data_IF_185127998470
#
_entry.id   IF_185127998470
#
_cell.length_a   1.000
_cell.length_b   1.000
_cell.length_c   1.000
_cell.angle_alpha   90.00
_cell.angle_beta   90.00
_cell.angle_gamma   90.00
#
_symmetry.space_group_name_H-M   'P 1'
#
loop_
_entity.id
_entity.type
_entity.pdbx_description
1 polymer ?
#
# COMPACT_ATOMS: atom_id res chain seq x y z
N UNK A 1 -3.80 -17.90 23.28
CA UNK A 1 -3.42 -17.79 21.69
C UNK A 1 -2.73 -16.21 22.09
N UNK A 2 -1.42 -16.52 20.97
CA UNK A 2 -0.65 -15.27 21.58
C UNK A 2 -1.39 -14.43 20.15
N UNK A 3 -1.47 -13.15 20.12
CA UNK A 3 -2.06 -12.57 19.01
C UNK A 3 -0.80 -11.88 17.85
N UNK A 4 0.16 -12.27 18.37
CA UNK A 4 1.07 -12.38 17.67
C UNK A 4 2.06 -13.03 16.54
N UNK A 5 1.50 -13.96 16.76
CA UNK A 5 1.75 -15.24 15.93
C UNK A 5 0.91 -15.09 14.92
N UNK A 6 -0.26 -14.89 15.07
CA UNK A 6 -1.54 -15.16 13.42
C UNK A 6 -1.22 -13.26 13.20
N UNK A 7 -0.40 -12.77 13.62
CA UNK A 7 -0.09 -11.43 12.76
C UNK A 7 0.70 -11.67 11.75
N UNK A 8 1.86 -12.49 12.11
CA UNK A 8 3.05 -12.54 11.40
C UNK A 8 2.72 -14.16 10.30
N UNK A 9 1.88 -14.94 10.71
CA UNK A 9 1.21 -15.77 9.84
C UNK A 9 0.80 -15.80 8.73
N UNK A 10 0.00 -15.03 9.39
CA UNK A 10 -1.00 -13.85 7.76
C UNK A 10 -0.49 -13.89 6.82
N UNK A 11 1.29 -12.75 6.75
CA UNK A 11 1.49 -12.90 5.48
C UNK A 11 2.26 -13.88 4.66
N UNK A 12 2.08 -14.85 5.43
CA UNK A 12 2.53 -15.85 4.50
C UNK A 12 1.79 -16.68 3.53
N UNK A 13 0.28 -16.77 4.56
CA UNK A 13 -0.64 -16.66 3.83
C UNK A 13 -1.21 -15.61 2.37
N UNK A 14 -0.85 -14.88 2.87
CA UNK A 14 -1.18 -13.76 1.49
C UNK A 14 -0.43 -14.13 0.72
N UNK A 15 0.83 -14.17 0.62
CA UNK A 15 1.69 -14.53 -0.42
C UNK A 15 1.39 -15.72 -1.31
N UNK A 16 0.87 -16.95 -0.26
CA UNK A 16 0.60 -17.97 -0.73
C UNK A 16 -0.85 -18.20 -1.24
N UNK A 17 -1.24 -17.50 -1.15
CA UNK A 17 -2.86 -17.13 -1.58
C UNK A 17 -2.91 -16.38 -3.05
N UNK A 18 -1.95 -15.09 -3.19
CA UNK A 18 -1.75 -14.30 -4.44
C UNK A 18 -1.15 -15.21 -5.49
N UNK A 19 -0.14 -16.05 -4.84
CA UNK A 19 0.83 -17.07 -5.36
C UNK A 19 -0.07 -18.36 -6.38
N UNK A 20 -0.89 -18.88 -5.65
CA UNK A 20 -1.76 -19.99 -5.74
C UNK A 20 -2.86 -20.01 -6.58
N UNK A 21 -4.04 -18.70 -5.91
CA UNK A 21 -5.75 -19.02 -6.16
C UNK A 21 -5.77 -17.35 -7.80
N UNK A 22 -6.94 -17.78 -7.95
CA UNK A 22 -7.40 -16.61 -8.76
C UNK A 22 -8.30 -15.39 -7.80
N UNK A 23 -7.36 -14.61 -7.70
CA UNK A 23 -7.47 -13.73 -6.75
C UNK A 23 -7.51 -11.69 -7.57
N UNK A 24 -7.41 -12.06 -8.78
CA UNK A 24 -7.51 -10.78 -9.72
C UNK A 24 -9.14 -10.29 -9.51
N UNK A 25 -9.55 -9.52 -9.90
CA UNK A 25 -10.95 -9.12 -10.23
C UNK A 25 -11.09 -7.46 -10.75
N UNK A 26 -12.21 -7.70 -11.58
CA UNK A 26 -12.49 -6.55 -12.46
C UNK A 26 -12.03 -6.09 -13.60
N UNK A 27 -11.65 -4.71 -13.66
CA UNK A 27 -11.43 -4.04 -14.79
C UNK A 27 -10.63 -3.03 -14.00
N UNK A 28 -9.44 -2.84 -14.57
CA UNK A 28 -8.64 -1.10 -14.05
C UNK A 28 -9.39 0.03 -14.88
N UNK A 29 -9.89 -0.24 -15.90
CA UNK A 29 -10.33 0.89 -16.78
C UNK A 29 -8.99 1.80 -17.91
N UNK A 30 -7.79 1.21 -17.77
CA UNK A 30 -6.93 1.66 -18.70
C UNK A 30 -7.12 0.84 -20.52
N UNK A 31 -7.66 -0.26 -20.21
CA UNK A 31 -7.78 -0.72 -21.80
C UNK A 31 -8.84 -0.57 -22.11
N UNK A 32 -9.46 1.34 -21.75
CA UNK A 32 -10.46 1.88 -22.53
C UNK A 32 -9.86 3.46 -22.76
N UNK A 33 -8.52 3.58 -22.29
CA UNK A 33 -7.56 4.86 -23.04
C UNK A 33 -7.00 3.85 -24.38
N UNK A 34 -6.83 5.28 -25.38
CA UNK A 34 -6.22 5.47 -26.06
C UNK A 34 -5.15 6.79 -26.20
N UNK A 35 -3.96 6.23 -26.53
CA UNK A 35 -2.85 6.93 -26.54
C UNK A 35 -3.39 8.10 -28.00
N UNK A 36 -3.17 8.79 -28.20
CA UNK A 36 -2.88 9.63 -29.60
C UNK A 36 -1.61 8.97 -30.29
N UNK A 37 -1.35 8.95 -31.57
CA UNK A 37 -0.60 8.15 -32.37
C UNK A 37 0.38 9.79 -33.37
N UNK A 38 1.45 9.45 -32.83
CA UNK A 38 2.39 10.70 -33.40
C UNK A 38 3.25 9.79 -34.47
N UNK A 39 3.06 10.08 -35.81
CA UNK A 39 3.39 9.41 -37.18
C UNK A 39 4.62 9.59 -37.41
N UNK A 40 4.66 11.22 -36.56
CA UNK A 40 6.25 11.73 -36.92
C UNK A 40 6.73 12.26 -35.27
N UNK A 41 7.32 12.00 -34.89
CA UNK A 41 7.67 12.20 -33.14
C UNK A 41 8.15 13.64 -33.53
N UNK A 42 9.42 13.55 -33.97
CA UNK A 42 10.22 14.56 -34.40
C UNK A 42 11.09 14.22 -32.92
N UNK A 43 11.84 12.99 -32.70
CA UNK A 43 12.36 13.29 -31.29
C UNK A 43 13.38 11.89 -31.10
N UNK A 44 14.14 11.83 -30.46
CA UNK A 44 15.16 10.94 -30.29
C UNK A 44 15.11 10.01 -29.34
N UNK A 45 14.80 8.45 -29.67
CA UNK A 45 14.49 7.86 -28.49
C UNK A 45 15.66 7.53 -27.46
N UNK A 46 17.08 8.21 -27.70
CA UNK A 46 17.65 7.85 -26.87
C UNK A 46 17.84 9.34 -26.17
N UNK A 47 17.30 10.01 -26.41
CA UNK A 47 17.06 11.57 -25.69
C UNK A 47 16.02 11.54 -24.58
N UNK A 48 15.29 10.30 -24.35
CA UNK A 48 13.90 10.22 -23.79
C UNK A 48 14.46 10.01 -22.09
N UNK A 49 14.35 11.08 -20.99
CA UNK A 49 14.43 10.93 -19.68
C UNK A 49 12.91 10.70 -19.43
N UNK A 50 13.03 9.49 -18.47
CA UNK A 50 11.95 9.06 -17.65
C UNK A 50 12.01 9.50 -15.94
N UNK A 51 12.73 10.24 -15.68
CA UNK A 51 13.41 10.70 -14.45
C UNK A 51 12.55 11.37 -13.72
N UNK A 52 11.98 11.74 -12.89
CA UNK A 52 10.89 12.49 -12.40
C UNK A 52 11.67 13.03 -10.46
N UNK A 53 10.89 13.64 -9.79
CA UNK A 53 10.73 14.33 -8.79
C UNK A 53 9.70 13.68 -7.68
N UNK A 54 9.79 12.58 -6.83
CA UNK A 54 8.56 12.45 -5.91
C UNK A 54 9.21 12.79 -4.41
N UNK A 55 8.05 13.87 -3.83
CA UNK A 55 8.34 14.45 -2.51
C UNK A 55 9.86 14.37 -2.17
N UNK A 56 10.11 15.39 -2.90
CA UNK A 56 11.94 15.88 -3.63
C UNK A 56 12.53 15.02 -4.18
N UNK A 57 12.28 13.88 -4.21
CA UNK A 57 13.91 12.99 -4.20
C UNK A 57 13.68 12.56 -5.58
N UNK A 58 14.94 12.15 -6.32
CA UNK A 58 14.97 12.06 -7.96
C UNK A 58 14.86 10.65 -7.77
N UNK A 59 13.68 10.34 -9.00
CA UNK A 59 13.39 8.69 -9.15
C UNK A 59 14.12 8.63 -10.50
N UNK A 60 14.44 7.87 -10.93
CA UNK A 60 15.06 7.31 -12.18
C UNK A 60 13.70 7.18 -13.63
N UNK A 61 12.81 6.57 -13.06
CA UNK A 61 11.81 6.15 -13.15
C UNK A 61 10.15 6.38 -12.64
N UNK A 62 8.88 7.10 -13.33
CA UNK A 62 7.94 7.24 -12.17
C UNK A 62 7.12 5.99 -11.76
N UNK A 63 7.90 4.84 -11.80
CA UNK A 63 7.34 3.34 -11.29
C UNK A 63 7.87 3.09 -9.99
N UNK A 64 6.67 2.84 -9.19
CA UNK A 64 7.08 2.33 -7.57
C UNK A 64 6.72 0.95 -7.39
N UNK A 65 7.08 0.06 -7.12
CA UNK A 65 7.09 -0.89 -5.72
C UNK A 65 6.38 -0.81 -5.00
N UNK A 66 5.17 -1.50 -4.83
CA UNK A 66 3.84 -1.14 -3.77
C UNK A 66 3.98 -1.74 -2.75
N UNK A 67 3.25 -1.72 -1.80
CA UNK A 67 3.38 -1.98 -0.27
C UNK A 67 3.09 -3.39 -0.27
N UNK A 68 3.47 -4.15 -0.28
CA UNK A 68 3.16 -5.50 -0.02
C UNK A 68 3.73 -6.33 1.24
N UNK A 69 4.55 -6.67 1.60
CA UNK A 69 4.77 -7.25 2.74
C UNK A 69 6.23 -7.21 3.51
N UNK A 70 6.00 -7.98 4.53
CA UNK A 70 7.17 -8.03 5.70
C UNK A 70 6.55 -8.31 6.75
N UNK A 71 7.39 -8.33 8.10
CA UNK A 71 7.11 -8.91 9.35
C UNK A 71 6.76 -10.05 9.60
N UNK A 72 7.18 -11.38 9.06
CA UNK A 72 7.97 -12.45 9.26
C UNK A 72 9.35 -12.94 8.43
N UNK A 73 9.95 -13.98 9.11
CA UNK A 73 11.49 -14.24 8.41
C UNK A 73 11.16 -14.82 6.85
N UNK A 74 10.32 -15.47 6.53
CA UNK A 74 9.95 -15.91 4.97
C UNK A 74 9.91 -14.84 4.09
N UNK A 75 9.78 -13.49 4.76
CA UNK A 75 9.31 -12.33 3.61
C UNK A 75 10.61 -11.66 3.57
N UNK A 76 11.69 -11.67 4.43
CA UNK A 76 13.19 -10.87 4.57
C UNK A 76 13.59 -10.90 2.72
N UNK A 77 13.79 -12.23 2.12
CA UNK A 77 14.70 -12.41 0.76
C UNK A 77 13.30 -12.04 -0.02
N UNK A 78 12.29 -11.64 -0.22
CA UNK A 78 11.22 -10.97 -1.16
C UNK A 78 11.74 -9.70 -1.20
N UNK A 79 11.78 -8.91 0.17
CA UNK A 79 11.90 -7.42 0.28
C UNK A 79 13.27 -7.24 -0.40
N UNK A 80 14.46 -8.18 0.22
CA UNK A 80 15.73 -8.00 -0.17
C UNK A 80 15.79 -7.93 -1.88
N UNK A 81 15.32 -8.72 -2.36
CA UNK A 81 15.61 -8.28 -3.84
C UNK A 81 14.03 -7.72 -4.52
N UNK A 82 13.32 -6.98 -3.85
CA UNK A 82 12.75 -5.60 -4.33
C UNK A 82 13.54 -4.73 -4.21
N UNK A 83 14.23 -4.32 -2.93
CA UNK A 83 15.20 -3.38 -2.79
C UNK A 83 16.41 -3.13 -3.50
N UNK A 84 16.94 -4.21 -4.03
CA UNK A 84 17.93 -4.60 -4.88
C UNK A 84 17.66 -3.75 -5.94
N UNK A 85 15.68 -4.09 -6.79
CA UNK A 85 15.41 -3.75 -7.80
C UNK A 85 15.13 -2.09 -7.76
N UNK A 86 15.00 -1.93 -6.62
CA UNK A 86 14.84 -0.37 -6.13
C UNK A 86 15.83 0.73 -6.53
N UNK A 87 16.95 -0.19 -5.73
CA UNK A 87 18.30 0.35 -5.85
C UNK A 87 18.87 0.39 -6.69
N UNK A 88 18.92 -0.42 -7.66
CA UNK A 88 19.84 -1.03 -9.56
C UNK A 88 18.91 -0.15 -10.11
N UNK A 89 17.50 0.14 -10.23
CA UNK A 89 17.03 1.09 -11.63
C UNK A 89 16.50 2.29 -11.00
N UNK A 90 16.80 2.72 -9.35
CA UNK A 90 16.48 3.98 -9.74
C UNK A 90 15.21 4.36 -9.07
N UNK A 91 14.06 3.41 -8.76
CA UNK A 91 12.43 2.92 -8.69
C UNK A 91 12.29 4.05 -6.88
N UNK A 92 11.13 4.32 -6.57
CA UNK A 92 10.70 4.11 -5.11
C UNK A 92 10.25 3.20 -5.12
N UNK A 93 9.91 2.66 -3.30
CA UNK A 93 9.19 1.88 -2.60
C UNK A 93 8.68 1.72 -1.72
N UNK A 94 7.38 1.40 -1.71
CA UNK A 94 7.33 1.19 -0.48
C UNK A 94 7.10 -0.22 0.57
N UNK A 95 6.80 -0.14 1.52
CA UNK A 95 7.38 -1.27 2.33
C UNK A 95 6.12 -1.86 2.70
N UNK A 96 5.38 -3.18 2.98
CA UNK A 96 4.21 -3.78 3.56
C UNK A 96 4.37 -3.33 4.86
N UNK A 97 3.11 -3.17 5.46
CA UNK A 97 2.68 -2.38 6.92
C UNK A 97 3.41 -3.31 8.22
N UNK A 98 3.92 -2.24 8.88
CA UNK A 98 4.87 -2.66 9.73
C UNK A 98 4.63 -2.64 11.20
N UNK A 99 3.53 -3.17 11.56
CA UNK A 99 2.42 -3.82 12.28
C UNK A 99 3.25 -4.68 13.46
N UNK A 100 3.50 -5.86 12.27
CA UNK A 100 4.54 -6.98 13.24
C UNK A 100 5.30 -7.36 13.73
N UNK A 101 6.10 -6.20 13.05
CA UNK A 101 7.53 -5.72 13.66
C UNK A 101 7.62 -4.46 14.71
N UNK A 102 6.51 -3.90 14.83
CA UNK A 102 6.35 -2.96 15.94
C UNK A 102 5.69 -3.40 17.09
N UNK A 103 4.92 -4.90 16.89
CA UNK A 103 4.46 -5.66 17.98
C UNK A 103 5.56 -6.27 18.83
N UNK A 104 6.38 -6.95 17.44
CA UNK A 104 7.54 -7.99 17.88
C UNK A 104 8.67 -7.36 17.14
N UNK A 105 9.89 -6.91 18.30
CA UNK A 105 10.99 -6.09 17.46
C UNK A 105 12.06 -7.19 17.07
N UNK A 106 11.48 -8.70 16.89
CA UNK A 106 12.30 -9.96 16.50
C UNK A 106 11.71 -10.28 14.76
N UNK A 107 11.10 -9.29 14.09
CA UNK A 107 10.83 -9.55 13.13
C UNK A 107 11.25 -8.20 12.38
N UNK A 108 12.04 -7.13 12.58
CA UNK A 108 12.41 -6.01 12.23
C UNK A 108 13.40 -6.47 10.87
N UNK A 109 14.04 -7.51 11.25
CA UNK A 109 14.84 -7.69 9.94
C UNK A 109 14.28 -7.70 8.54
N UNK A 110 12.84 -8.49 8.60
CA UNK A 110 12.67 -8.47 7.39
C UNK A 110 12.06 -6.93 6.91
N UNK A 111 11.75 -6.30 7.55
CA UNK A 111 12.06 -4.35 7.14
C UNK A 111 13.62 -3.70 6.88
N UNK A 112 14.50 -3.82 7.88
CA UNK A 112 15.56 -3.36 7.55
C UNK A 112 16.19 -3.87 6.86
N UNK A 113 16.13 -5.04 6.34
CA UNK A 113 16.97 -5.41 4.71
C UNK A 113 16.93 -4.27 4.05
N UNK A 114 15.58 -3.93 3.50
CA UNK A 114 15.16 -3.00 2.75
C UNK A 114 16.43 -1.83 2.54
N UNK A 115 16.51 -1.07 3.62
CA UNK A 115 17.42 0.29 3.53
C UNK A 115 19.00 -0.14 2.98
N UNK A 116 19.61 -1.55 4.42
CA UNK A 116 20.44 -2.51 3.80
C UNK A 116 20.85 -2.45 1.97
N UNK A 117 19.71 -3.06 1.51
CA UNK A 117 20.15 -3.26 0.09
C UNK A 117 19.36 -2.20 -0.92
N UNK A 118 19.15 -1.26 -0.36
CA UNK A 118 18.32 -0.06 -0.95
C UNK A 118 18.99 1.30 -0.61
N UNK A 119 20.15 1.30 -0.45
CA UNK A 119 20.52 2.65 0.68
C UNK A 119 20.24 4.20 -0.29
N UNK A 120 20.24 4.31 -1.13
CA UNK A 120 19.75 5.56 -2.10
C UNK A 120 18.37 5.65 -2.73
N UNK A 121 17.62 4.56 -2.81
CA UNK A 121 16.41 5.29 -3.17
C UNK A 121 15.72 5.35 -2.24
N UNK A 122 14.82 6.01 -2.69
CA UNK A 122 13.21 6.38 -2.30
C UNK A 122 12.38 5.71 -1.58
N UNK A 123 12.54 5.17 -0.02
CA UNK A 123 11.63 4.15 0.59
C UNK A 123 10.26 4.69 1.61
N UNK A 124 9.51 4.39 1.26
CA UNK A 124 8.06 4.60 2.58
C UNK A 124 8.15 3.74 3.56
N UNK A 125 8.06 4.03 4.81
CA UNK A 125 7.88 3.00 5.34
C UNK A 125 5.77 3.12 5.35
N UNK A 126 5.31 1.75 6.60
CA UNK A 126 3.72 1.78 6.12
C UNK A 126 2.94 1.76 7.46
N UNK A 127 1.79 2.09 7.70
CA UNK A 127 1.12 1.78 9.36
C UNK A 127 -0.22 1.79 8.74
N UNK A 128 -1.25 1.12 9.26
CA UNK A 128 -2.60 0.98 9.34
C UNK A 128 -2.71 2.61 9.73
N UNK A 129 -4.32 2.96 9.56
CA UNK A 129 -4.40 4.14 10.00
C UNK A 129 -5.13 4.06 11.79
N UNK A 130 -5.98 2.35 11.43
CA UNK A 130 -6.10 2.37 13.05
C UNK A 130 -5.09 1.97 13.74
N UNK A 131 -3.92 1.59 13.62
CA UNK A 131 -2.65 1.37 14.13
C UNK A 131 -2.57 2.60 14.63
N UNK A 132 -2.36 3.81 13.92
CA UNK A 132 -1.91 4.87 14.51
C UNK A 132 -2.34 5.26 15.32
N UNK A 133 -4.20 5.50 15.02
CA UNK A 133 -5.57 6.09 16.00
C UNK A 133 -4.99 5.37 17.10
N UNK A 134 -4.63 3.72 17.55
CA UNK A 134 -4.49 3.21 18.67
C UNK A 134 -3.34 3.20 19.61
N UNK A 135 -1.92 3.50 18.56
CA UNK A 135 -0.66 3.69 18.90
C UNK A 135 -0.12 4.78 19.11
N UNK A 136 -0.96 5.79 18.14
CA UNK A 136 -0.01 7.23 18.14
C UNK A 136 1.23 7.64 17.55
N UNK A 137 1.71 8.62 17.60
CA UNK A 137 3.00 8.84 17.06
C UNK A 137 4.27 7.98 17.09
N UNK A 138 3.99 7.55 18.51
CA UNK A 138 5.42 6.83 18.71
C UNK A 138 5.68 6.09 17.86
N UNK A 139 4.04 5.04 17.24
CA UNK A 139 4.43 4.12 16.08
C UNK A 139 5.09 4.39 14.87
N UNK A 140 4.41 5.60 14.57
CA UNK A 140 4.55 5.99 13.58
C UNK A 140 6.19 6.69 13.11
N UNK A 141 6.50 7.32 14.20
CA UNK A 141 8.17 7.37 14.32
C UNK A 141 8.99 6.21 14.18
N UNK A 142 8.64 5.25 15.06
CA UNK A 142 9.55 3.54 15.14
C UNK A 142 9.04 3.01 13.81
N UNK A 143 8.52 3.20 12.96
CA UNK A 143 8.28 2.64 11.71
C UNK A 143 9.08 3.55 10.72
N UNK A 144 9.23 4.94 10.65
CA UNK A 144 10.09 5.50 9.91
C UNK A 144 11.56 5.42 10.46
N UNK A 145 11.81 5.29 11.73
CA UNK A 145 13.20 4.95 12.08
C UNK A 145 13.68 3.82 12.07
N UNK A 146 12.54 2.65 11.88
CA UNK A 146 13.21 1.27 11.91
C UNK A 146 14.00 1.30 10.09
N UNK A 147 13.47 1.74 9.48
CA UNK A 147 14.20 1.43 7.85
C UNK A 147 14.34 2.66 7.33
N UNK A 148 14.93 4.00 8.23
CA UNK A 148 15.42 5.08 7.56
C UNK A 148 14.52 5.72 6.84
N UNK A 149 13.41 5.96 6.79
CA UNK A 149 11.78 6.02 5.70
C UNK A 149 12.05 7.20 5.68
N UNK A 150 12.29 7.44 4.14
CA UNK A 150 11.71 9.22 3.14
C UNK A 150 10.40 9.29 3.42
N UNK A 151 9.83 9.02 3.52
CA UNK A 151 7.97 9.30 4.03
C UNK A 151 7.58 7.98 4.80
N UNK A 152 6.31 8.53 5.32
CA UNK A 152 5.34 7.57 5.76
C UNK A 152 4.01 6.84 5.05
N UNK A 153 3.98 5.53 4.34
CA UNK A 153 2.47 5.92 4.08
C UNK A 153 1.89 5.51 5.35
N UNK A 154 0.24 5.88 5.19
CA UNK A 154 -0.84 5.41 6.35
C UNK A 154 -1.76 4.78 5.03
N UNK A 155 -2.43 3.41 5.20
CA UNK A 155 -3.05 2.56 4.48
C UNK A 155 -4.75 3.08 5.29
N UNK A 156 -5.22 2.91 4.20
CA UNK A 156 -6.85 2.87 4.29
C UNK A 156 -7.27 1.75 4.13
N UNK A 157 -7.70 0.55 4.73
CA UNK A 157 -7.91 -0.83 4.70
C UNK A 157 -9.15 -1.56 5.33
N UNK A 158 -9.61 -0.28 5.57
CA UNK A 158 -11.16 -0.68 5.75
C UNK A 158 -12.43 -1.55 5.30
N UNK A 159 -12.30 -1.85 4.04
CA UNK A 159 -12.75 -2.96 3.43
C UNK A 159 -12.34 -4.30 3.91
N UNK A 160 -10.74 -4.51 3.77
CA UNK A 160 -10.00 -5.94 4.38
C UNK A 160 -10.58 -6.29 5.71
N UNK A 161 -10.01 -5.01 6.20
CA UNK A 161 -10.37 -5.28 8.20
C UNK A 161 -11.76 -6.30 8.16
N UNK A 162 -13.12 -5.40 7.60
CA UNK A 162 -14.49 -5.77 7.81
C UNK A 162 -14.39 -7.23 6.94
N UNK A 163 -13.59 -7.89 6.78
CA UNK A 163 -13.93 -9.41 6.18
C UNK A 163 -12.66 -10.11 6.61
N UNK A 164 -11.73 -9.42 7.28
CA UNK A 164 -10.60 -9.95 7.89
C UNK A 164 -11.03 -10.56 9.11
N UNK A 165 -10.83 -12.12 9.85
CA UNK A 165 -11.37 -12.58 10.67
C UNK A 165 -10.86 -11.96 12.20
N UNK A 166 -9.52 -11.14 12.22
CA UNK A 166 -9.17 -10.66 13.18
C UNK A 166 -9.10 -8.83 13.07
N UNK A 167 -10.36 -8.63 11.84
CA UNK A 167 -10.07 -7.21 11.68
C UNK A 167 -10.55 -6.01 12.37
N UNK A 168 -9.94 -5.06 12.37
CA UNK A 168 -10.71 -3.47 13.01
C UNK A 168 -11.74 -2.79 12.69
N UNK A 169 -13.20 -3.01 13.33
CA UNK A 169 -14.27 -2.62 12.32
C UNK A 169 -14.46 -1.39 12.40
N UNK A 170 -13.28 -0.47 13.55
CA UNK A 170 -13.89 0.99 14.48
C UNK A 170 -13.34 2.05 13.67
N UNK A 171 -13.46 2.80 12.41
CA UNK A 171 -12.98 3.54 11.66
C UNK A 171 -13.10 5.07 12.57
N UNK A 172 -13.80 5.29 13.53
CA UNK A 172 -13.84 6.58 14.55
C UNK A 172 -12.05 7.65 15.13
N UNK A 173 -12.12 8.66 14.81
CA UNK A 173 -10.92 8.93 15.03
C UNK A 173 -9.57 8.76 14.11
N UNK A 174 -10.12 7.82 12.83
CA UNK A 174 -8.88 8.06 11.84
C UNK A 174 -8.09 9.39 11.23
N UNK A 175 -9.80 9.72 11.04
CA UNK A 175 -8.63 11.20 10.58
C UNK A 175 -8.41 12.10 10.96
N UNK A 176 -8.21 12.34 12.44
CA UNK A 176 -7.76 13.21 13.60
C UNK A 176 -6.47 12.49 13.86
N UNK A 177 -6.34 11.16 13.76
CA UNK A 177 -4.39 10.65 14.00
C UNK A 177 -4.11 10.93 12.57
N UNK A 178 -4.53 10.56 11.43
CA UNK A 178 -4.19 11.32 10.43
C UNK A 178 -3.56 12.83 10.53
N UNK A 179 -4.21 13.69 11.12
CA UNK A 179 -3.93 14.82 10.81
C UNK A 179 -2.93 15.42 11.93
N UNK A 180 -3.05 14.75 13.05
CA UNK A 180 -1.74 14.63 13.78
C UNK A 180 -0.60 14.29 13.54
N UNK A 181 -0.64 12.87 12.78
CA UNK A 181 0.60 12.58 11.75
C UNK A 181 1.44 13.64 11.57
N UNK A 182 0.35 14.39 10.40
CA UNK A 182 0.60 15.37 9.44
C UNK A 182 1.38 16.48 10.00
N UNK A 183 0.66 17.02 11.42
CA UNK A 183 1.46 17.96 11.87
C UNK A 183 2.98 17.78 12.16
N UNK A 184 3.11 16.62 13.15
CA UNK A 184 4.05 16.53 13.96
C UNK A 184 5.36 15.41 12.92
N UNK A 185 4.72 14.65 11.95
CA UNK A 185 5.83 13.93 11.34
C UNK A 185 7.38 14.65 10.67
N UNK A 186 8.19 14.50 10.80
CA UNK A 186 9.41 14.48 10.33
C UNK A 186 9.39 14.19 9.15
N UNK A 187 8.70 13.36 8.34
CA UNK A 187 8.67 13.37 6.89
C UNK A 187 7.59 13.47 6.33
N UNK A 188 7.35 13.28 5.16
CA UNK A 188 5.96 13.36 4.36
C UNK A 188 4.93 12.25 4.32
N UNK A 189 4.03 12.90 4.71
CA UNK A 189 3.29 11.44 4.70
C UNK A 189 2.14 11.71 3.35
N UNK A 190 2.33 10.05 3.19
CA UNK A 190 1.52 9.64 2.01
C UNK A 190 0.28 8.68 2.87
N UNK A 191 -1.15 9.08 1.95
CA UNK A 191 -1.92 8.06 2.18
C UNK A 191 -2.42 7.14 1.33
N UNK A 192 -2.65 5.83 1.40
CA UNK A 192 -2.97 4.94 0.68
C UNK A 192 -4.12 4.10 0.62
N UNK A 193 -4.67 3.88 -0.42
CA UNK A 193 -6.39 2.54 -0.77
C UNK A 193 -5.49 1.54 -0.78
N UNK A 194 -5.93 0.34 -0.53
CA UNK A 194 -5.64 -0.80 -1.37
C UNK A 194 -6.28 -1.84 -1.78
N UNK A 195 -7.12 -1.14 -2.91
CA UNK A 195 -7.53 -2.09 -4.26
C UNK A 195 -9.21 -2.19 -4.35
N UNK A 196 -9.51 -0.89 -3.43
CA UNK A 196 -10.81 -0.52 -3.59
C UNK A 196 -10.99 1.32 -4.57
N UNK A 197 -9.72 2.12 -4.33
CA UNK A 197 -10.40 2.97 -4.64
C UNK A 197 -10.21 4.60 -4.20
N UNK A 198 -9.85 5.39 -4.50
CA UNK A 198 -10.34 6.54 -3.70
C UNK A 198 -10.71 7.50 -4.22
N UNK A 199 -11.97 7.98 -3.85
CA UNK A 199 -13.06 9.15 -4.63
C UNK A 199 -12.16 10.59 -4.61
N UNK A 200 -12.70 11.34 -5.08
CA UNK A 200 -11.54 12.79 -5.28
C UNK A 200 -12.39 13.59 -4.14
N UNK A 201 -13.45 13.11 -3.36
CA UNK A 201 -13.76 13.57 -2.07
C UNK A 201 -13.12 13.38 -0.49
N UNK A 202 -12.83 11.74 -0.68
CA UNK A 202 -11.85 11.37 0.45
C UNK A 202 -10.24 12.06 -0.20
N UNK A 203 -9.78 12.01 -1.61
CA UNK A 203 -8.31 12.53 -1.50
C UNK A 203 -8.26 13.85 -0.89
N UNK A 204 -9.58 15.31 -1.19
CA UNK A 204 -9.30 16.21 -1.00
C UNK A 204 -9.41 15.96 0.95
N UNK A 205 -9.85 15.52 1.49
CA UNK A 205 -10.42 15.51 2.94
C UNK A 205 -8.79 15.13 3.40
N UNK A 206 -8.74 13.49 2.86
CA UNK A 206 -6.60 13.55 3.64
C UNK A 206 -5.71 14.87 3.11
N UNK A 207 -6.06 15.13 1.77
CA UNK A 207 -5.07 16.15 1.63
C UNK A 207 -5.21 17.29 2.80
N UNK A 208 -6.49 17.58 3.02
CA UNK A 208 -6.58 18.97 3.89
C UNK A 208 -6.15 18.52 5.15
N UNK A 209 -6.02 17.37 5.75
CA UNK A 209 -5.58 16.94 6.97
C UNK A 209 -3.84 17.26 6.60
N UNK A 210 -3.19 17.19 5.69
CA UNK A 210 -1.82 17.99 5.50
C UNK A 210 -0.59 16.72 4.56
N UNK A 211 -1.80 15.48 4.36
CA UNK A 211 -0.93 14.61 3.38
C UNK A 211 -0.01 15.65 2.35
N UNK A 212 0.88 14.43 2.22
CA UNK A 212 1.69 15.26 0.92
C UNK A 212 1.34 14.42 -0.72
N UNK A 213 1.13 12.97 -0.56
CA UNK A 213 1.08 12.29 -1.55
C UNK A 213 -0.02 11.40 -1.18
N UNK A 214 -1.10 10.41 -2.36
CA UNK A 214 -2.22 10.13 -2.16
C UNK A 214 -1.45 8.78 -3.48
N UNK A 215 -1.72 7.65 -2.72
CA UNK A 215 -1.62 6.36 -3.65
C UNK A 215 -3.21 5.60 -3.29
N UNK A 216 -3.58 5.83 -5.13
CA UNK A 216 -5.31 5.31 -4.93
C UNK A 216 -5.48 4.21 -4.67
N UNK A 217 -4.45 3.25 -5.09
CA UNK A 217 -5.07 1.72 -4.73
C UNK A 217 -6.10 1.33 -5.41
N UNK A 218 -6.29 1.31 -6.83
CA UNK A 218 -7.53 1.46 -7.75
C UNK A 218 -8.34 0.27 -7.97
N UNK A 219 -9.18 -0.12 -8.02
CA UNK A 219 -9.53 -1.62 -8.01
C UNK A 219 -9.37 -1.85 -9.73
N UNK A 220 -9.55 -2.92 -9.79
CA UNK A 220 -8.85 -4.26 -11.42
C UNK A 220 -7.71 -5.01 -11.23
N UNK A 221 -7.20 -5.04 -10.27
CA UNK A 221 -6.36 -6.05 -9.82
C UNK A 221 -6.23 -6.95 -8.65
N UNK A 222 -5.38 -7.04 -7.85
CA UNK A 222 -5.47 -7.93 -6.76
C UNK A 222 -6.63 -7.61 -5.77
N UNK A 223 -7.87 -8.35 -5.49
CA UNK A 223 -9.00 -8.04 -4.36
C UNK A 223 -8.45 -8.29 -3.30
N UNK A 224 -8.24 -7.48 -2.25
CA UNK A 224 -7.98 -8.01 -0.67
C UNK A 224 -9.42 -8.99 -0.29
N UNK A 225 -10.45 -8.61 -0.03
CA UNK A 225 -11.67 -8.84 -0.59
C UNK A 225 -11.49 -10.40 -0.82
N UNK A 226 -11.35 -10.68 -2.08
CA UNK A 226 -11.04 -12.00 -2.50
C UNK A 226 -9.85 -12.77 -1.56
N UNK A 227 -9.05 -12.33 -1.76
CA UNK A 227 -7.92 -12.59 -0.49
C UNK A 227 -7.82 -13.49 0.86
N UNK A 228 -8.75 -12.26 1.56
CA UNK A 228 -8.90 -12.49 2.92
C UNK A 228 -10.79 -13.52 2.87
N UNK A 229 -11.79 -13.48 1.51
CA UNK A 229 -12.15 -14.45 1.49
C UNK A 229 -11.93 -16.12 1.59
N UNK A 230 -10.74 -16.03 0.74
CA UNK A 230 -10.17 -17.62 0.68
C UNK A 230 -9.32 -17.58 1.97
N UNK A 231 -8.48 -16.30 3.07
CA UNK A 231 -8.14 -17.14 3.76
C UNK A 231 -8.79 -17.43 4.86
N UNK A 232 -10.56 -16.84 5.06
CA UNK A 232 -11.54 -16.81 5.93
C UNK A 232 -11.66 -18.39 5.61
N UNK A 233 -12.07 -18.80 4.20
CA UNK A 233 -12.53 -20.91 4.27
C UNK A 233 -11.39 -21.49 4.30
N UNK A 234 -10.18 -21.15 4.40
CA UNK A 234 -8.95 -21.60 4.65
C UNK A 234 -8.65 -21.87 6.37
N UNK A 235 -8.90 -21.13 6.95
CA UNK A 235 -9.30 -20.86 8.31
C UNK A 235 -10.01 -21.18 9.18
N UNK A 236 -9.71 -22.18 10.12
CA UNK A 236 -11.11 -22.65 11.00
C UNK A 236 -11.76 -21.29 11.66
N UNK A 237 -12.55 -20.12 10.49
CA UNK A 237 -13.14 -19.52 11.15
C UNK A 237 -14.26 -19.83 11.86
N UNK A 238 -15.48 -19.22 13.09
CA UNK A 238 -16.25 -19.99 13.29
C UNK A 238 -17.27 -20.58 12.61
N UNK A 239 -17.73 -21.53 11.85
CA UNK A 239 -18.97 -21.52 10.94
C UNK A 239 -20.29 -20.91 11.02
N UNK A 240 -20.55 -20.02 10.17
CA UNK A 240 -21.61 -19.17 10.03
C UNK A 240 -21.11 -17.37 10.73
N UNK A 241 -19.99 -17.55 10.72
CA UNK A 241 -19.13 -16.05 10.54
C UNK A 241 -19.51 -14.87 9.53
N UNK A 242 -20.10 -15.68 8.53
CA UNK A 242 -20.63 -14.95 7.00
C UNK A 242 -19.17 -14.42 6.34
N UNK A 243 -18.01 -14.22 6.73
CA UNK A 243 -16.84 -13.35 6.21
C UNK A 243 -16.34 -14.37 5.23
N UNK A 244 -16.30 -15.18 4.75
CA UNK A 244 -16.23 -16.33 3.27
C UNK A 244 -17.14 -15.08 2.49
N UNK A 245 -18.64 -15.64 2.79
CA UNK A 245 -19.95 -14.31 1.97
C UNK A 245 -19.35 -13.39 1.48
N UNK A 246 -18.89 -12.23 2.83
CA UNK A 246 -18.55 -11.21 2.65
C UNK A 246 -17.49 -11.08 1.64
N UNK A 247 -16.25 -11.76 1.73
CA UNK A 247 -15.67 -11.85 0.43
C UNK A 247 -15.91 -12.07 -0.65
N UNK A 248 -16.83 -13.14 -0.70
CA UNK A 248 -17.62 -13.12 -2.42
C UNK A 248 -18.21 -12.03 -2.96
N UNK A 249 -19.21 -11.45 -1.85
CA UNK A 249 -19.71 -10.22 -2.10
C UNK A 249 -19.31 -9.00 -2.31
N UNK A 250 -18.06 -9.23 -2.00
CA UNK A 250 -17.11 -7.50 -1.95
C UNK A 250 -15.59 -8.05 -3.30
N UNK A 251 -15.53 -8.97 -3.30
CA UNK A 251 -14.49 -9.50 -4.18
C UNK A 251 -14.39 -8.30 -5.52
N UNK A 252 -15.33 -7.64 -6.21
CA UNK A 252 -15.66 -7.24 -7.68
C UNK A 252 -15.74 -5.69 -7.16
N UNK A 253 -15.52 -5.40 -5.87
CA UNK A 253 -15.84 -4.17 -5.32
C UNK A 253 -15.08 -2.83 -5.53
N UNK A 254 -14.79 -1.85 -6.06
CA UNK A 254 -14.16 -0.43 -6.01
C UNK A 254 -14.50 0.79 -7.29
N UNK A 255 -13.57 1.55 -7.07
CA UNK A 255 -13.50 2.33 -8.70
C UNK A 255 -12.21 1.64 -9.03
N UNK A 256 -12.68 1.35 -10.12
CA UNK A 256 -11.46 1.68 -11.29
C UNK A 256 -10.09 2.50 -11.33
N UNK A 257 -9.07 1.71 -11.44
CA UNK A 257 -7.78 2.43 -11.40
C UNK A 257 -7.67 3.80 -12.02
N UNK A 258 -8.13 3.58 -13.13
CA UNK A 258 -7.93 4.39 -13.89
C UNK A 258 -9.43 5.71 -13.63
N UNK A 259 -10.42 5.60 -13.36
CA UNK A 259 -11.64 6.55 -12.67
C UNK A 259 -11.02 7.13 -11.78
N UNK A 260 -10.55 6.49 -10.36
CA UNK A 260 -9.97 6.89 -9.85
C UNK A 260 -8.76 8.09 -9.95
N UNK A 261 -8.11 7.54 -10.51
CA UNK A 261 -7.15 8.23 -11.06
C UNK A 261 -7.54 9.88 -11.67
N UNK A 262 -8.45 9.64 -12.50
CA UNK A 262 -9.08 10.76 -13.01
C UNK A 262 -9.65 11.93 -12.26
N UNK A 263 -10.76 11.39 -11.15
CA UNK A 263 -11.35 12.04 -10.23
C UNK A 263 -10.39 12.66 -8.87
N UNK A 264 -9.34 11.78 -8.80
CA UNK A 264 -8.10 12.96 -7.68
C UNK A 264 -7.20 13.61 -8.52
N UNK A 265 -7.07 13.29 -10.11
CA UNK A 265 -5.95 14.01 -10.62
C UNK A 265 -6.65 15.32 -10.88
N UNK A 266 -5.50 17.18 -10.64
CA UNK A 266 -5.86 18.04 -10.55
C UNK A 266 -6.74 18.67 -9.21
N UNK A 267 -6.78 17.51 -7.91
CA UNK A 267 -7.52 17.79 -7.15
C UNK A 267 -6.54 17.79 -5.93
N UNK A 268 -5.52 17.68 -5.91
CA UNK A 268 -3.94 17.11 -5.01
C UNK A 268 -3.23 16.96 -5.53
N UNK A 269 -2.02 16.89 -4.70
CA UNK A 269 -0.59 16.72 -5.46
C UNK A 269 0.01 15.41 -6.59
N UNK A 270 1.48 14.87 -5.74
CA UNK A 270 1.60 13.70 -6.37
C UNK A 270 0.68 12.47 -6.16
N UNK A 271 0.57 11.78 -7.22
CA UNK A 271 -0.20 10.53 -7.01
C UNK A 271 0.17 9.20 -7.52
N UNK A 272 0.12 8.18 -6.99
CA UNK A 272 0.58 7.12 -7.13
C UNK A 272 -0.54 6.39 -7.51
N UNK A 273 -0.23 5.88 -8.88
CA UNK A 273 -1.62 4.69 -9.47
C UNK A 273 -1.07 3.03 -9.13
N UNK A 274 -2.31 2.36 -8.96
CA UNK A 274 -1.75 1.75 -8.04
C UNK A 274 -3.15 0.30 -8.41
N UNK A 275 -2.78 -0.93 -9.32
CA UNK A 275 -4.13 -1.77 -9.09
C UNK A 275 -4.46 -2.05 -10.65
N UNK A 276 -4.16 -3.04 -11.29
CA UNK A 276 -4.78 -3.52 -12.28
C UNK A 276 -4.02 -3.01 -13.56
N UNK A 277 -2.66 -2.35 -13.02
CA UNK A 277 -0.92 -1.41 -13.70
C UNK A 277 -0.28 -2.63 -14.66
#
# INVERSE_FOLDING_TARGET
>A
MDKNLFTSGRKLDHLRICAEEDIERGFSGFGDIRLVHSALPECDLSSIDLSTRFLGHRVSSPLFIAAMTGGHPGTTEVNCRLARAAERYGLGMCVGSQRAALEDPRLEESFRVVREEAPHAFISANLGVVQLRDHGLEWAENAVSMIDADAIAVHLNFLQEAIQPEGDHDATGCYEALAALCRESTVPVIVKETGSGMSAETARSCWGAGVRAIDIGGWGGTSWAAVEGVRAEQSAAPAGSGLVSLGALFEDWGIPTAVSLCEVAGTVGPIIAAGGI
#
